data_IF_407320270009
#
_entry.id   IF_407320270009
#
_cell.length_a   1.000
_cell.length_b   1.000
_cell.length_c   1.000
_cell.angle_alpha   90.00
_cell.angle_beta   90.00
_cell.angle_gamma   90.00
#
_symmetry.space_group_name_H-M   'P 1'
#
loop_
_entity.id
_entity.type
_entity.pdbx_description
1 polymer ?
#
# COMPACT_ATOMS: atom_id res chain seq x y z
N UNK A 1 -11.51 40.72 41.78
CA UNK A 1 -12.08 40.04 40.36
C UNK A 1 -11.23 40.36 39.28
N UNK A 2 -10.31 39.74 38.68
CA UNK A 2 -9.68 39.16 38.05
C UNK A 2 -9.77 38.37 36.67
N UNK A 3 -10.36 39.25 35.79
CA UNK A 3 -10.61 38.54 34.44
C UNK A 3 -9.73 37.85 34.35
N UNK A 4 -9.51 36.84 33.78
CA UNK A 4 -8.72 36.03 32.97
C UNK A 4 -9.19 35.82 31.79
N UNK A 5 -8.50 36.37 30.87
CA UNK A 5 -8.52 36.58 29.40
C UNK A 5 -8.01 35.56 28.96
N UNK A 6 -9.16 34.63 28.16
CA UNK A 6 -8.95 33.42 27.37
C UNK A 6 -8.36 33.68 26.18
N UNK A 7 -6.78 33.71 25.88
CA UNK A 7 -6.28 33.45 24.58
C UNK A 7 -6.42 32.00 23.90
N UNK A 8 -7.31 32.55 23.09
CA UNK A 8 -7.45 31.12 21.94
C UNK A 8 -6.38 31.62 20.99
N UNK A 9 -5.37 30.76 21.41
CA UNK A 9 -4.10 31.12 20.60
C UNK A 9 -4.32 29.81 19.41
N UNK A 10 -4.74 30.80 18.38
CA UNK A 10 -4.94 29.63 16.94
C UNK A 10 -3.28 29.43 17.02
N UNK A 11 -3.02 28.15 17.12
CA UNK A 11 -1.99 27.47 16.55
C UNK A 11 -2.12 26.75 15.14
N UNK A 12 -2.11 27.67 14.10
CA UNK A 12 -1.87 27.32 12.62
C UNK A 12 -0.28 26.36 12.70
N UNK A 13 -0.72 25.07 12.78
CA UNK A 13 0.27 24.11 12.64
C UNK A 13 -0.16 24.22 11.15
N UNK A 14 0.98 24.33 10.32
CA UNK A 14 1.19 24.15 8.88
C UNK A 14 0.90 22.80 8.48
N UNK A 15 -0.13 22.33 7.76
CA UNK A 15 -0.02 21.05 7.11
C UNK A 15 0.36 22.33 6.27
N UNK A 16 1.36 21.51 5.36
CA UNK A 16 2.48 22.06 4.13
C UNK A 16 1.71 20.98 3.29
N UNK A 17 0.62 21.65 2.75
CA UNK A 17 -0.43 21.36 1.91
C UNK A 17 -0.69 22.39 0.65
N UNK A 18 -1.40 22.66 -0.46
CA UNK A 18 -1.24 23.31 -1.59
C UNK A 18 -2.86 23.82 -1.75
N UNK A 19 -3.21 24.50 -0.42
CA UNK A 19 -4.77 25.26 -0.13
C UNK A 19 -5.24 24.97 0.90
N UNK A 20 -5.67 26.10 1.93
CA UNK A 20 -6.30 26.08 3.00
C UNK A 20 -7.75 24.96 3.01
N UNK A 21 -8.20 24.44 1.81
CA UNK A 21 -9.55 23.82 1.54
C UNK A 21 -9.08 22.45 1.20
N UNK A 22 -7.90 22.23 0.58
CA UNK A 22 -7.37 20.61 -0.02
C UNK A 22 -7.41 19.36 0.67
N UNK A 23 -7.22 19.74 2.30
CA UNK A 23 -7.19 18.59 3.27
C UNK A 23 -8.07 19.28 4.28
N UNK A 24 -9.17 18.42 4.67
CA UNK A 24 -10.32 18.55 5.74
C UNK A 24 -10.48 17.35 6.10
N UNK A 25 -10.26 17.24 7.79
CA UNK A 25 -10.13 16.35 9.03
C UNK A 25 -11.51 16.48 9.71
N UNK A 26 -12.13 15.15 10.16
CA UNK A 26 -12.98 14.88 10.97
C UNK A 26 -12.67 13.91 11.69
N UNK A 27 -12.14 14.50 13.18
CA UNK A 27 -11.47 13.76 14.16
C UNK A 27 -10.10 12.76 13.27
N UNK A 28 -10.10 11.42 13.27
CA UNK A 28 -8.68 10.22 12.15
C UNK A 28 -9.26 10.21 11.21
N UNK A 29 -10.51 10.81 10.90
CA UNK A 29 -10.81 10.54 8.98
C UNK A 29 -10.75 11.93 8.33
N UNK A 30 -9.91 12.20 7.75
CA UNK A 30 -9.24 12.96 6.52
C UNK A 30 -9.23 13.00 4.95
N UNK A 31 -9.60 13.80 4.52
CA UNK A 31 -9.99 13.37 3.18
C UNK A 31 -8.98 14.73 2.23
N UNK A 32 -8.71 14.19 1.21
CA UNK A 32 -7.78 15.38 0.47
C UNK A 32 -8.51 14.98 -0.91
N UNK A 33 -8.27 16.56 -1.32
CA UNK A 33 -8.65 17.38 -2.60
C UNK A 33 -8.69 18.08 -3.80
N UNK A 34 -8.34 17.47 -4.92
CA UNK A 34 -7.91 18.07 -6.02
C UNK A 34 -6.39 18.92 -5.92
N UNK A 35 -5.88 18.74 -5.17
CA UNK A 35 -4.19 19.07 -4.72
C UNK A 35 -3.40 18.30 -3.82
N UNK A 36 -2.18 18.87 -3.89
CA UNK A 36 -1.38 17.81 -3.01
C UNK A 36 -1.68 18.17 -1.52
N UNK A 37 -1.52 17.11 -0.58
CA UNK A 37 -1.81 17.01 0.33
C UNK A 37 -0.86 16.09 1.50
N UNK A 38 -0.24 16.37 2.68
CA UNK A 38 0.80 15.90 3.31
C UNK A 38 -0.33 16.07 4.60
N UNK A 39 -0.26 14.21 5.35
CA UNK A 39 -1.04 14.15 5.96
C UNK A 39 0.21 13.13 7.30
N UNK A 40 0.71 13.71 8.43
CA UNK A 40 1.13 13.00 9.27
C UNK A 40 0.41 12.56 10.74
N UNK A 41 0.05 11.20 10.47
CA UNK A 41 -1.00 11.01 11.60
C UNK A 41 -0.58 10.98 13.20
N UNK A 42 0.54 11.94 13.25
CA UNK A 42 0.87 11.96 14.31
C UNK A 42 0.57 13.62 15.21
N UNK A 43 0.35 14.12 13.71
CA UNK A 43 -0.50 15.59 14.06
C UNK A 43 -1.82 15.17 14.30
N UNK A 44 -2.51 14.15 14.25
CA UNK A 44 -4.18 14.16 14.44
C UNK A 44 -4.25 13.37 15.60
N UNK A 45 -4.61 14.25 16.40
CA UNK A 45 -4.75 13.93 17.98
C UNK A 45 -6.07 13.08 18.13
N UNK A 46 -6.10 11.68 17.90
CA UNK A 46 -6.99 10.61 18.52
C UNK A 46 -6.35 9.48 19.14
N UNK A 47 -7.35 9.24 20.23
CA UNK A 47 -7.06 8.17 21.19
C UNK A 47 -5.67 6.86 21.32
N UNK A 48 -6.37 6.54 19.93
CA UNK A 48 -5.23 5.31 18.81
C UNK A 48 -3.65 5.76 17.97
N UNK A 49 -3.87 7.17 17.96
CA UNK A 49 -2.91 7.53 17.05
C UNK A 49 -3.00 6.61 15.35
N UNK A 50 -4.33 5.99 15.10
CA UNK A 50 -4.55 5.67 13.61
C UNK A 50 -5.21 7.44 13.07
N UNK A 51 -4.90 6.98 11.91
CA UNK A 51 -5.58 8.34 11.04
C UNK A 51 -5.78 7.52 9.86
N UNK A 52 -6.87 7.83 8.92
CA UNK A 52 -8.02 7.78 8.05
C UNK A 52 -7.66 8.47 6.82
N UNK A 53 -6.74 8.29 5.79
CA UNK A 53 -7.01 9.21 4.71
C UNK A 53 -7.25 8.65 3.15
N UNK A 54 -8.57 9.36 2.53
CA UNK A 54 -9.18 9.47 1.22
C UNK A 54 -8.77 10.27 0.57
N UNK A 55 -8.18 9.72 -0.66
CA UNK A 55 -7.07 10.71 -1.76
C UNK A 55 -8.19 10.86 -3.08
N UNK A 56 -8.44 11.88 -3.26
CA UNK A 56 -10.06 11.86 -4.28
C UNK A 56 -9.58 13.29 -5.32
N UNK A 57 -10.34 13.31 -6.33
CA UNK A 57 -10.05 14.06 -7.44
C UNK A 57 -8.92 14.38 -8.08
N UNK A 58 -8.16 13.32 -8.78
CA UNK A 58 -6.67 13.51 -8.80
C UNK A 58 -5.97 14.42 -7.89
N UNK A 59 -6.18 14.56 -6.55
CA UNK A 59 -5.00 14.52 -5.71
C UNK A 59 -4.00 13.46 -5.78
N UNK A 60 -3.02 14.91 -5.15
CA UNK A 60 -1.61 13.98 -4.62
C UNK A 60 -1.43 13.98 -3.25
N UNK A 61 -1.57 12.72 -2.86
CA UNK A 61 -1.55 12.44 -0.89
C UNK A 61 -0.33 12.08 -0.69
N UNK A 62 0.20 12.56 -0.18
CA UNK A 62 1.49 11.68 1.15
C UNK A 62 0.81 11.69 2.71
N UNK A 63 1.06 10.32 2.71
CA UNK A 63 0.70 10.09 4.34
C UNK A 63 1.30 9.22 4.91
N UNK A 64 1.86 9.67 6.21
CA UNK A 64 2.81 9.35 7.19
C UNK A 64 2.38 8.74 8.40
N UNK A 65 2.95 7.99 8.69
CA UNK A 65 1.67 7.17 9.64
C UNK A 65 3.14 5.91 10.74
N UNK A 66 3.19 6.05 12.14
CA UNK A 66 4.23 5.13 12.63
C UNK A 66 3.13 4.18 13.52
N UNK A 67 2.17 3.68 13.39
CA UNK A 67 1.03 2.74 13.50
C UNK A 67 0.31 2.74 12.73
N UNK A 68 -0.81 1.77 12.83
CA UNK A 68 -1.80 1.76 11.88
C UNK A 68 -2.30 2.66 11.29
N UNK A 69 -2.57 2.79 9.95
CA UNK A 69 -3.21 4.03 8.95
C UNK A 69 -3.69 3.25 7.80
N UNK A 70 -5.19 4.09 7.75
CA UNK A 70 -5.80 3.62 6.20
C UNK A 70 -5.71 4.56 5.46
N UNK A 71 -5.52 4.29 4.15
CA UNK A 71 -5.76 5.21 3.14
C UNK A 71 -6.01 4.69 1.67
N UNK A 72 -7.24 5.00 1.47
CA UNK A 72 -7.68 5.31 0.32
C UNK A 72 -7.51 6.17 -1.02
N UNK A 73 -7.17 5.53 -2.04
CA UNK A 73 -6.17 6.00 -3.24
C UNK A 73 -7.70 6.10 -4.90
N UNK A 74 -8.45 7.34 -4.73
CA UNK A 74 -8.95 6.89 -5.89
C UNK A 74 -8.83 6.88 -7.03
N UNK A 75 -9.76 6.34 -8.09
CA UNK A 75 -9.01 6.44 -9.51
C UNK A 75 -8.26 8.38 -10.21
N UNK A 76 -7.24 7.95 -10.60
CA UNK A 76 -6.55 9.25 -11.33
C UNK A 76 -6.03 9.98 -10.38
N UNK A 77 -5.56 9.45 -9.23
CA UNK A 77 -4.84 10.19 -7.97
C UNK A 77 -3.39 9.40 -7.90
N UNK A 78 -2.67 10.17 -7.06
CA UNK A 78 -1.33 9.83 -6.88
C UNK A 78 -1.21 9.32 -4.97
N UNK A 79 -0.33 8.27 -4.79
CA UNK A 79 -0.38 8.28 -3.51
C UNK A 79 0.85 7.48 -2.98
N UNK A 80 1.46 7.94 -1.99
CA UNK A 80 2.37 7.64 -1.11
C UNK A 80 2.77 7.82 -0.20
N UNK A 81 2.91 6.66 0.68
CA UNK A 81 2.87 6.10 2.10
C UNK A 81 4.02 5.82 2.71
N UNK A 82 4.27 6.43 3.86
CA UNK A 82 5.48 5.76 4.68
C UNK A 82 4.40 5.62 6.04
N UNK A 83 4.23 4.22 5.98
CA UNK A 83 4.14 3.80 7.33
C UNK A 83 4.48 2.38 8.37
N UNK A 84 4.13 2.56 9.11
CA UNK A 84 4.73 1.55 10.56
C UNK A 84 4.09 0.13 10.05
N UNK A 85 3.88 -0.63 10.91
CA UNK A 85 2.90 -1.70 11.11
C UNK A 85 1.61 -1.91 11.20
N UNK A 86 0.84 -2.53 10.40
CA UNK A 86 -0.51 -2.90 10.46
C UNK A 86 -1.03 -1.74 9.79
N UNK A 87 -0.31 -1.38 8.77
CA UNK A 87 -1.32 -0.67 7.70
C UNK A 87 -2.15 -0.89 6.49
N UNK A 88 -3.22 -0.22 6.01
CA UNK A 88 -4.06 -1.09 4.91
C UNK A 88 -4.12 0.05 3.95
N UNK A 89 -4.57 0.01 2.69
CA UNK A 89 -4.06 1.11 1.27
C UNK A 89 -4.77 0.04 0.49
N UNK A 90 -6.12 0.71 0.33
CA UNK A 90 -6.52 0.77 -1.31
C UNK A 90 -6.52 1.27 -1.74
N UNK A 91 -5.46 0.55 -3.40
CA UNK A 91 -5.62 1.67 -4.96
C UNK A 91 -6.30 0.91 -5.67
N UNK A 92 -7.44 1.82 -5.88
CA UNK A 92 -8.34 1.65 -6.94
C UNK A 92 -7.97 2.34 -8.29
N UNK A 93 -7.01 2.10 -9.62
CA UNK A 93 -6.91 2.94 -10.78
C UNK A 93 -6.16 4.13 -10.86
N UNK A 94 -5.37 4.21 -9.40
CA UNK A 94 -4.50 5.26 -8.95
C UNK A 94 -3.12 4.53 -8.88
N UNK A 95 -1.96 5.79 -8.61
CA UNK A 95 -0.56 5.51 -9.01
C UNK A 95 0.13 5.01 -7.38
N UNK A 96 0.46 4.20 -7.02
CA UNK A 96 0.59 4.20 -5.44
C UNK A 96 2.00 3.67 -5.28
N UNK A 97 2.58 4.18 -4.20
CA UNK A 97 3.40 4.00 -4.09
C UNK A 97 4.10 3.67 -2.63
N UNK A 98 4.32 2.71 -1.74
CA UNK A 98 4.04 2.01 -0.15
C UNK A 98 5.15 1.86 0.10
N UNK A 99 5.89 2.37 1.55
CA UNK A 99 6.34 1.93 2.47
C UNK A 99 5.81 1.68 3.09
N UNK A 100 5.88 0.36 4.02
CA UNK A 100 4.97 -0.49 5.14
C UNK A 100 5.92 -1.42 5.88
N UNK A 101 5.44 -1.38 7.24
CA UNK A 101 6.26 -2.41 8.02
C UNK A 101 5.81 -3.68 7.96
N UNK A 102 5.73 -4.63 9.19
CA UNK A 102 5.19 -5.97 9.27
C UNK A 102 3.58 -5.62 9.39
N UNK A 103 2.79 -7.13 8.83
CA UNK A 103 1.36 -6.76 8.68
C UNK A 103 0.61 -5.61 8.09
N UNK A 104 1.21 -5.40 6.74
CA UNK A 104 0.61 -4.62 5.67
C UNK A 104 0.08 -5.13 4.97
N UNK A 105 -1.34 -4.71 4.46
CA UNK A 105 -2.03 -5.30 3.64
C UNK A 105 -1.95 -3.99 2.54
N UNK A 106 -2.07 -4.20 0.88
CA UNK A 106 -1.93 -3.19 -0.16
C UNK A 106 -3.14 -3.77 -1.04
N UNK A 107 -4.30 -3.65 -1.84
CA UNK A 107 -5.05 -3.58 -2.61
C UNK A 107 -4.50 -2.99 -3.65
N UNK A 108 -4.42 -3.46 -5.15
CA UNK A 108 -4.24 -3.08 -5.56
C UNK A 108 -5.32 -3.21 -7.39
N UNK A 109 -6.12 -2.49 -6.96
CA UNK A 109 -7.51 -3.32 -8.20
C UNK A 109 -7.84 -1.84 -9.65
N UNK A 110 -8.63 -2.59 -10.58
CA UNK A 110 -9.48 -1.88 -11.76
C UNK A 110 -7.79 -0.65 -12.84
N UNK A 111 -7.15 -1.76 -12.25
CA UNK A 111 -5.91 -1.04 -13.64
C UNK A 111 -5.16 0.04 -12.52
N UNK A 112 -5.07 -0.12 -11.39
CA UNK A 112 -3.70 0.31 -10.87
C UNK A 112 -2.77 0.09 -11.09
N UNK A 113 -1.57 1.56 -10.84
CA UNK A 113 -0.10 1.24 -10.60
C UNK A 113 0.22 1.07 -9.80
N UNK A 114 0.87 0.50 -8.84
CA UNK A 114 1.50 0.10 -7.45
C UNK A 114 3.00 -0.47 -7.35
N UNK A 115 3.23 0.12 -6.52
CA UNK A 115 4.77 -0.06 -5.66
C UNK A 115 4.64 -0.25 -4.50
N UNK A 116 5.32 -1.12 -3.99
CA UNK A 116 4.94 -1.82 -2.58
C UNK A 116 6.58 -2.13 -2.15
N UNK A 117 7.04 -1.70 -1.03
CA UNK A 117 7.77 -2.10 -0.39
C UNK A 117 6.94 -2.79 1.60
N UNK A 118 6.99 -4.12 1.87
CA UNK A 118 6.38 -4.23 2.54
C UNK A 118 7.29 -5.44 4.23
N UNK A 119 7.11 -5.31 5.18
CA UNK A 119 7.80 -6.33 5.77
C UNK A 119 7.17 -7.56 6.12
N UNK A 120 7.72 -8.53 7.03
CA UNK A 120 7.21 -9.75 7.14
C UNK A 120 5.31 -9.83 7.49
N UNK A 121 4.97 -10.97 7.42
CA UNK A 121 3.59 -11.15 7.56
C UNK A 121 2.45 -10.34 6.97
N UNK A 122 2.86 -9.84 5.68
CA UNK A 122 2.54 -8.73 4.82
C UNK A 122 1.08 -9.71 3.41
N UNK A 123 -0.20 -8.73 3.04
CA UNK A 123 -0.90 -8.97 2.44
C UNK A 123 -0.85 -8.11 0.80
N UNK A 124 -0.06 -8.70 -0.07
CA UNK A 124 -0.37 -7.90 -1.36
C UNK A 124 -1.17 -8.50 -2.39
N UNK A 125 -2.57 -7.76 -2.70
CA UNK A 125 -3.56 -8.07 -3.63
C UNK A 125 -2.90 -7.11 -5.25
N UNK A 126 -2.84 -7.86 -6.18
CA UNK A 126 -3.12 -7.34 -7.54
C UNK A 126 -3.85 -7.63 -8.18
N UNK A 127 -4.92 -6.93 -8.90
CA UNK A 127 -5.90 -7.70 -9.53
C UNK A 127 -6.28 -6.34 -10.43
N UNK A 128 -7.24 -7.02 -11.52
CA UNK A 128 -8.20 -6.31 -12.22
C UNK A 128 -7.89 -5.43 -13.24
N UNK A 129 -6.59 -6.17 -13.89
CA UNK A 129 -5.96 -5.36 -15.04
C UNK A 129 -3.92 -4.32 -14.37
N UNK A 130 -4.13 -4.43 -12.78
CA UNK A 130 -3.24 -3.55 -12.30
C UNK A 130 -1.83 -4.02 -12.86
N UNK A 131 -1.13 -3.24 -13.34
CA UNK A 131 0.34 -3.10 -12.83
C UNK A 131 1.22 -3.10 -11.31
N UNK A 132 1.95 -4.41 -10.78
CA UNK A 132 2.35 -4.12 -9.58
C UNK A 132 4.06 -4.46 -9.71
N UNK A 133 4.63 -3.63 -8.74
CA UNK A 133 6.18 -4.08 -8.42
C UNK A 133 6.07 -4.41 -6.83
N UNK A 134 6.39 -5.52 -6.45
CA UNK A 134 6.57 -5.53 -5.07
C UNK A 134 7.45 -6.39 -4.36
N UNK A 135 8.39 -5.59 -2.93
CA UNK A 135 8.95 -6.34 -2.37
C UNK A 135 8.28 -6.56 -1.03
N UNK A 136 8.17 -7.87 -0.81
CA UNK A 136 7.54 -8.20 0.88
C UNK A 136 8.45 -9.61 1.57
N UNK A 137 8.55 -8.95 2.44
CA UNK A 137 9.15 -10.03 3.93
C UNK A 137 8.60 -11.47 3.71
N UNK A 138 8.97 -12.20 4.90
CA UNK A 138 8.52 -13.45 4.70
C UNK A 138 7.09 -13.68 5.53
N UNK A 139 6.56 -14.94 5.27
CA UNK A 139 5.61 -15.51 5.82
C UNK A 139 4.06 -14.54 5.51
N UNK A 140 4.11 -13.94 4.10
CA UNK A 140 3.41 -13.43 3.65
C UNK A 140 2.76 -13.67 2.59
N UNK A 141 1.45 -13.32 1.95
CA UNK A 141 0.64 -13.56 1.10
C UNK A 141 0.85 -12.82 -0.46
N UNK A 142 0.48 -13.35 -1.62
CA UNK A 142 0.82 -12.61 -2.16
C UNK A 142 -0.14 -13.08 -3.58
N UNK A 143 -1.39 -12.13 -3.96
CA UNK A 143 -2.38 -12.91 -4.95
C UNK A 143 -2.19 -11.97 -6.23
N UNK A 144 -2.22 -12.54 -7.31
CA UNK A 144 -1.79 -11.96 -8.59
C UNK A 144 -3.35 -12.03 -9.51
N UNK A 145 -4.11 -11.54 -9.78
CA UNK A 145 -5.68 -12.01 -10.39
C UNK A 145 -5.94 -11.08 -11.74
N UNK A 146 -5.46 -11.35 -12.99
CA UNK A 146 -5.88 -11.18 -13.98
C UNK A 146 -4.92 -9.89 -13.84
N UNK A 147 -3.81 -9.40 -13.35
CA UNK A 147 -2.57 -8.29 -13.25
C UNK A 147 -1.18 -9.14 -13.78
N UNK A 148 -0.45 -7.62 -14.17
CA UNK A 148 0.97 -7.97 -14.42
C UNK A 148 1.57 -7.90 -12.97
N UNK A 149 2.16 -8.79 -12.74
CA UNK A 149 3.39 -8.53 -11.07
C UNK A 149 4.75 -9.05 -11.28
N UNK A 150 5.19 -8.16 -10.81
CA UNK A 150 6.41 -8.28 -10.65
C UNK A 150 7.00 -8.27 -8.86
N UNK A 151 7.10 -9.62 -8.31
CA UNK A 151 7.20 -9.51 -7.24
C UNK A 151 8.50 -10.49 -6.47
N UNK A 152 9.11 -9.61 -5.66
CA UNK A 152 10.34 -10.56 -4.50
C UNK A 152 9.60 -10.94 -3.20
N UNK A 153 9.46 -12.30 -2.94
CA UNK A 153 8.66 -12.77 -1.43
C UNK A 153 9.89 -13.00 -0.42
N UNK A 154 9.76 -12.74 0.54
CA UNK A 154 10.54 -13.67 1.55
C UNK A 154 10.31 -15.04 1.77
N UNK A 155 11.31 -15.53 3.10
CA UNK A 155 10.80 -16.93 3.40
C UNK A 155 10.00 -17.55 3.53
N UNK A 156 9.04 -18.50 3.38
CA UNK A 156 7.95 -19.14 3.83
C UNK A 156 6.64 -18.59 3.90
N UNK A 157 6.82 -17.46 2.71
CA UNK A 157 5.81 -17.06 1.34
C UNK A 157 5.09 -17.74 0.65
N UNK A 158 3.90 -17.39 0.32
CA UNK A 158 2.81 -18.16 -0.72
C UNK A 158 2.79 -17.12 -1.58
N UNK A 159 2.54 -17.17 -2.99
CA UNK A 159 2.22 -16.53 -4.20
C UNK A 159 1.03 -17.55 -4.81
N UNK A 160 -0.20 -16.40 -5.14
CA UNK A 160 -1.20 -16.99 -5.98
C UNK A 160 -1.23 -16.46 -7.33
N UNK A 161 -0.87 -17.35 -8.72
CA UNK A 161 -1.22 -16.24 -9.97
C UNK A 161 -2.67 -17.10 -10.69
N UNK A 162 -3.40 -16.37 -10.43
CA UNK A 162 -4.51 -16.81 -11.32
C UNK A 162 -5.12 -15.50 -12.63
N UNK A 163 -6.18 -16.41 -12.96
CA UNK A 163 -7.10 -15.84 -13.93
C UNK A 163 -6.08 -14.88 -14.81
N UNK A 164 -5.52 -15.61 -15.77
CA UNK A 164 -4.87 -14.82 -17.25
C UNK A 164 -4.06 -13.75 -16.43
N UNK A 165 -3.34 -14.29 -15.49
CA UNK A 165 -2.25 -12.80 -14.78
C UNK A 165 -0.96 -13.32 -15.39
N UNK A 166 0.19 -12.50 -15.34
CA UNK A 166 1.37 -12.53 -15.60
C UNK A 166 2.32 -12.14 -14.74
N UNK A 167 2.85 -13.40 -13.97
CA UNK A 167 3.44 -13.21 -12.77
C UNK A 167 5.33 -13.63 -13.29
N UNK A 168 5.72 -12.89 -12.28
CA UNK A 168 7.40 -13.02 -12.40
C UNK A 168 7.41 -13.07 -10.77
N UNK A 169 7.71 -13.86 -10.63
CA UNK A 169 8.05 -14.05 -8.95
C UNK A 169 9.68 -14.48 -8.26
N UNK A 170 10.01 -13.63 -7.81
CA UNK A 170 11.51 -13.89 -7.38
C UNK A 170 11.16 -14.59 -5.59
N UNK A 171 12.03 -15.67 -5.52
CA UNK A 171 12.21 -16.19 -3.60
C UNK A 171 13.03 -15.81 -3.02
N UNK A 172 13.42 -15.28 -2.02
CA UNK A 172 14.64 -14.94 -1.25
C UNK A 172 14.91 -15.83 -0.24
N UNK A 173 13.68 -16.80 -0.36
CA UNK A 173 14.13 -18.42 0.66
C UNK A 173 13.25 -19.24 0.38
N UNK A 174 12.64 -20.20 1.27
CA UNK A 174 11.49 -20.77 0.90
C UNK A 174 10.48 -20.58 0.21
N UNK A 175 9.99 -21.26 -0.04
CA UNK A 175 8.53 -20.00 -0.74
C UNK A 175 7.54 -20.92 -1.94
N UNK A 176 6.32 -20.98 -1.36
CA UNK A 176 5.54 -21.88 -2.94
C UNK A 176 4.60 -20.78 -3.92
N UNK A 177 4.57 -21.29 -4.89
CA UNK A 177 3.74 -20.83 -5.67
C UNK A 177 3.06 -21.66 -6.60
N UNK A 178 1.66 -20.78 -6.68
CA UNK A 178 0.76 -21.52 -7.27
C UNK A 178 0.11 -21.16 -8.67
N UNK A 179 0.74 -21.87 -9.65
CA UNK A 179 0.41 -21.36 -11.09
C UNK A 179 -0.96 -21.93 -11.54
N UNK A 180 -2.10 -21.13 -11.41
CA UNK A 180 -3.14 -21.47 -12.21
C UNK A 180 -3.58 -21.47 -13.31
N UNK A 181 -3.92 -22.54 -13.97
CA UNK A 181 -4.34 -22.87 -15.43
C UNK A 181 -4.73 -21.71 -16.05
N UNK A 182 -3.87 -20.64 -17.20
CA UNK A 182 -4.38 -19.79 -18.32
C UNK A 182 -3.41 -18.34 -17.44
N UNK A 183 -3.15 -18.55 -16.17
CA UNK A 183 -1.93 -17.70 -15.99
C UNK A 183 -0.74 -17.93 -16.53
N UNK A 184 0.58 -16.94 -16.81
CA UNK A 184 1.80 -17.18 -17.21
C UNK A 184 2.47 -16.91 -16.09
N UNK A 185 3.48 -17.83 -15.67
CA UNK A 185 4.26 -17.65 -14.20
C UNK A 185 5.94 -17.87 -14.63
N UNK A 186 6.41 -16.99 -13.87
CA UNK A 186 8.53 -17.29 -13.85
C UNK A 186 8.56 -16.96 -12.40
N UNK A 187 9.36 -18.30 -12.45
CA UNK A 187 10.01 -18.06 -10.57
C UNK A 187 11.36 -18.46 -10.89
N UNK A 188 12.04 -17.77 -9.89
CA UNK A 188 13.23 -17.63 -9.87
C UNK A 188 13.68 -18.07 -8.01
N UNK A 189 14.42 -18.61 -7.79
CA UNK A 189 14.53 -18.92 -6.16
C UNK A 189 16.17 -18.73 -5.87
N UNK A 190 16.42 -17.63 -5.36
CA UNK A 190 17.40 -16.99 -5.06
C UNK A 190 18.07 -16.19 -5.92
N UNK A 191 19.05 -16.60 -6.30
CA UNK A 191 20.45 -15.93 -7.25
C UNK A 191 19.89 -17.00 -8.47
N UNK A 192 19.52 -17.55 -8.81
CA UNK A 192 19.22 -19.10 -10.07
C UNK A 192 18.50 -18.31 -11.12
N UNK A 193 18.86 -18.90 -12.13
CA UNK A 193 17.92 -18.46 -13.19
C UNK A 193 16.44 -18.98 -13.68
N UNK A 194 15.66 -17.80 -13.86
CA UNK A 194 14.10 -18.01 -13.68
C UNK A 194 13.81 -18.97 -14.72
N UNK A 195 12.57 -19.80 -14.34
CA UNK A 195 12.23 -20.97 -15.00
C UNK A 195 10.52 -20.64 -15.04
N UNK A 196 10.30 -21.35 -16.04
CA UNK A 196 8.68 -20.89 -16.66
C UNK A 196 7.83 -21.77 -15.32
N UNK A 197 6.91 -21.68 -14.86
CA UNK A 197 6.39 -22.87 -14.04
C UNK A 197 4.62 -23.40 -14.76
N UNK A 198 4.25 -24.64 -14.70
CA UNK A 198 2.87 -24.62 -15.28
C UNK A 198 2.04 -25.60 -13.77
N UNK A 199 1.41 -24.74 -12.89
CA UNK A 199 0.50 -25.51 -11.59
C UNK A 199 1.54 -25.09 -10.35
N UNK A 200 1.68 -26.01 -9.23
CA UNK A 200 2.21 -25.64 -8.23
C UNK A 200 4.49 -25.99 -8.00
N UNK A 201 4.71 -24.92 -7.75
CA UNK A 201 6.35 -24.84 -7.48
C UNK A 201 6.61 -23.81 -6.19
N UNK A 202 7.77 -24.46 -6.02
CA UNK A 202 8.40 -23.64 -4.73
C UNK A 202 9.79 -23.86 -4.58
N UNK A 203 10.23 -23.03 -3.93
CA UNK A 203 11.97 -22.82 -3.34
C UNK A 203 11.82 -23.63 -2.03
N UNK A 204 13.52 -23.69 -2.11
CA UNK A 204 13.43 -24.49 -0.82
C UNK A 204 14.80 -24.25 -0.13
#
# INVERSE_FOLDING_TARGET
MRSVLWFCLSWSLACGGSGPDALRCEGADCTCRGADCLLDCADVETPTQTCDLACRDGARCDLVCTNACELECAPGTSCFVEGGAEVDIECEGAACEVRAGANAEVDCERGAECRAEMGDDASFDCESNSVCEATVGGSSDVECLGAACVVTVGADSAVYCGLDGDCTVTCTGACELVCVPGATCTLRCGEGEPTSVAGDAGCS
#
